data_IF_898458706372
#
_entry.id   IF_898458706372
#
_cell.length_a   1.000
_cell.length_b   1.000
_cell.length_c   1.000
_cell.angle_alpha   90.00
_cell.angle_beta   90.00
_cell.angle_gamma   90.00
#
_symmetry.space_group_name_H-M   'P 1'
#
loop_
_entity.id
_entity.type
_entity.pdbx_description
1 polymer ?
#
# COMPACT_ATOMS: atom_id res chain seq x y z
N UNK A 1 10.34 -16.80 -5.81
CA UNK A 1 11.41 -15.49 -6.07
C UNK A 1 10.62 -14.57 -4.65
N UNK A 2 12.13 -13.95 -4.77
CA UNK A 2 12.26 -13.49 -3.03
C UNK A 2 11.52 -11.66 -3.41
N UNK A 3 10.62 -11.33 -3.23
CA UNK A 3 9.59 -9.98 -3.01
C UNK A 3 11.12 -9.00 -3.10
N UNK A 4 11.50 -8.37 -4.14
CA UNK A 4 12.25 -7.09 -3.89
C UNK A 4 11.14 -6.08 -3.16
N UNK A 5 12.09 -5.41 -1.83
CA UNK A 5 11.39 -4.50 -1.24
C UNK A 5 10.88 -3.38 -1.66
N UNK A 6 9.88 -3.11 -1.69
CA UNK A 6 8.69 -1.78 -2.09
C UNK A 6 10.16 -0.28 -2.24
N UNK A 7 10.16 0.08 -3.26
CA UNK A 7 11.44 1.34 -3.94
C UNK A 7 10.72 2.32 -2.59
N UNK A 8 11.60 2.55 -1.67
CA UNK A 8 11.50 3.44 -1.01
C UNK A 8 11.76 5.03 -1.32
N UNK A 9 10.89 6.09 -1.23
CA UNK A 9 11.17 7.36 -1.31
C UNK A 9 11.98 8.27 -0.42
N UNK A 10 13.11 8.77 -1.19
CA UNK A 10 14.09 8.90 -0.27
C UNK A 10 13.94 10.02 1.02
N UNK A 11 12.94 11.14 0.46
CA UNK A 11 12.31 12.03 1.64
C UNK A 11 11.99 10.79 2.38
N UNK A 12 10.91 9.97 2.41
CA UNK A 12 10.82 9.23 3.66
C UNK A 12 11.66 8.60 4.61
N UNK A 13 12.61 8.16 3.41
CA UNK A 13 13.85 7.27 3.84
C UNK A 13 15.05 8.22 4.96
N UNK A 14 14.73 9.36 4.46
CA UNK A 14 15.72 10.56 5.82
C UNK A 14 14.58 11.26 6.52
N UNK A 15 13.17 10.82 6.92
CA UNK A 15 12.85 11.18 7.66
C UNK A 15 13.21 10.78 9.09
N UNK A 16 12.78 11.35 9.88
CA UNK A 16 13.50 11.27 11.49
C UNK A 16 12.66 10.29 12.40
N UNK A 17 11.52 9.97 11.79
CA UNK A 17 10.32 8.92 11.88
C UNK A 17 10.95 7.46 11.56
N UNK A 18 11.83 7.25 10.45
CA UNK A 18 12.01 6.29 9.81
C UNK A 18 13.59 5.98 10.41
N UNK A 19 14.40 6.82 10.26
CA UNK A 19 15.52 6.91 11.30
C UNK A 19 15.73 6.69 12.58
N UNK A 20 14.59 7.06 13.32
CA UNK A 20 14.24 6.65 14.58
C UNK A 20 14.18 4.79 14.71
N UNK A 21 13.13 4.36 13.99
CA UNK A 21 12.82 2.98 13.71
C UNK A 21 13.97 2.13 13.54
N UNK A 22 15.03 2.40 12.50
CA UNK A 22 16.11 2.05 12.33
C UNK A 22 17.23 2.11 13.46
N UNK A 23 17.02 3.11 14.02
CA UNK A 23 18.33 3.18 15.31
C UNK A 23 17.72 2.53 16.68
N UNK A 24 16.37 1.81 16.78
CA UNK A 24 15.90 0.94 17.91
C UNK A 24 15.61 -0.38 17.61
N UNK A 25 15.53 -1.02 16.25
CA UNK A 25 15.08 -1.33 15.51
C UNK A 25 13.64 -2.07 16.26
N UNK A 26 12.58 -1.13 16.03
CA UNK A 26 11.39 -0.87 16.40
C UNK A 26 10.95 -1.68 15.23
N UNK A 27 9.77 -2.54 15.44
CA UNK A 27 8.61 -2.99 14.82
C UNK A 27 8.00 -2.81 14.27
N UNK A 28 7.57 -1.12 14.87
CA UNK A 28 6.17 -0.11 14.78
C UNK A 28 6.75 1.00 14.09
N UNK A 29 6.30 1.44 12.51
CA UNK A 29 6.37 2.50 12.29
C UNK A 29 4.93 3.62 12.79
N UNK A 30 5.03 4.32 13.72
CA UNK A 30 4.06 4.83 13.91
C UNK A 30 2.76 3.52 14.61
N UNK A 31 1.63 3.72 14.03
CA UNK A 31 0.88 3.11 14.38
C UNK A 31 0.68 1.29 13.70
N UNK A 32 1.39 1.50 12.82
CA UNK A 32 1.31 0.99 11.62
C UNK A 32 2.56 -0.19 12.02
N UNK A 33 2.66 -1.68 11.76
CA UNK A 33 4.07 -2.12 11.70
C UNK A 33 4.71 -2.08 10.53
N UNK A 34 6.63 -1.70 10.48
CA UNK A 34 7.35 -1.79 9.48
C UNK A 34 7.29 -2.91 8.70
N UNK A 35 6.95 -4.21 8.76
CA UNK A 35 6.74 -4.92 7.96
C UNK A 35 5.45 -4.71 7.04
N UNK A 36 4.19 -4.15 7.30
CA UNK A 36 3.23 -3.74 6.32
C UNK A 36 3.33 -2.58 5.56
N UNK A 37 4.53 -1.91 5.93
CA UNK A 37 4.80 -0.75 5.40
C UNK A 37 6.07 -1.02 4.57
N UNK A 38 7.10 -1.87 4.76
CA UNK A 38 8.02 -2.66 3.42
C UNK A 38 7.28 -3.28 2.89
N UNK A 39 6.76 -4.10 2.88
CA UNK A 39 6.04 -5.14 2.19
C UNK A 39 4.45 -4.88 1.69
N UNK A 40 4.23 -4.41 1.22
CA UNK A 40 2.88 -3.46 0.72
C UNK A 40 2.43 -4.60 -0.54
N UNK A 41 1.00 -5.53 -0.07
CA UNK A 41 0.12 -5.71 -1.31
C UNK A 41 -0.08 -4.71 -2.30
N UNK A 42 -0.70 -5.39 -3.11
CA UNK A 42 -0.85 -4.97 -4.47
C UNK A 42 -2.33 -3.96 -4.36
N UNK A 43 -2.80 -4.55 -3.60
CA UNK A 43 -4.31 -3.39 -3.09
C UNK A 43 -4.10 -3.37 -1.76
N UNK A 44 -4.89 -2.17 -1.20
CA UNK A 44 -5.04 -1.39 0.20
C UNK A 44 -6.43 -1.36 0.09
N UNK A 45 -7.73 -2.02 1.17
CA UNK A 45 -8.97 -2.05 1.24
C UNK A 45 -8.83 -1.56 2.79
N UNK A 46 -9.73 -0.22 3.33
CA UNK A 46 -9.75 -0.05 4.81
C UNK A 46 -11.29 0.39 4.55
N UNK A 47 -11.55 0.48 6.08
CA UNK A 47 -12.77 0.82 6.05
C UNK A 47 -12.68 1.87 7.26
N UNK A 48 -12.89 3.84 6.79
CA UNK A 48 -12.33 4.48 7.66
C UNK A 48 -13.60 4.97 8.49
N UNK A 49 -14.27 4.28 8.60
CA UNK A 49 -15.69 4.51 9.54
C UNK A 49 -14.96 3.62 11.00
N UNK A 50 -14.90 2.25 10.88
CA UNK A 50 -14.24 1.53 11.89
C UNK A 50 -12.67 1.14 11.74
N UNK A 51 -11.89 1.71 11.08
CA UNK A 51 -10.70 1.83 11.12
C UNK A 51 -10.21 3.08 10.63
N UNK A 52 -10.24 4.32 11.39
CA UNK A 52 -9.90 5.78 10.77
C UNK A 52 -8.30 5.91 9.99
N UNK A 53 -7.24 5.33 11.06
CA UNK A 53 -5.78 4.95 11.20
C UNK A 53 -5.40 4.27 9.73
N UNK A 54 -6.45 3.23 9.30
CA UNK A 54 -6.15 2.27 8.00
C UNK A 54 -5.00 1.34 8.47
N UNK A 55 -5.63 0.67 9.70
CA UNK A 55 -4.31 -0.55 10.04
C UNK A 55 -4.69 -1.39 9.81
N UNK A 56 -5.72 -1.83 9.19
CA UNK A 56 -6.51 -3.33 8.96
C UNK A 56 -6.72 -3.07 7.90
N UNK A 57 -5.86 -3.76 7.04
CA UNK A 57 -6.10 -3.74 5.05
C UNK A 57 -7.27 -5.51 5.20
N UNK A 58 -8.60 -5.34 4.43
CA UNK A 58 -9.65 -5.76 4.03
C UNK A 58 -8.98 -6.27 2.67
N UNK A 59 -8.24 -5.62 1.85
CA UNK A 59 -8.45 -6.16 0.05
C UNK A 59 -7.91 -8.14 0.34
N UNK A 60 -7.09 -8.62 1.18
CA UNK A 60 -7.01 -10.04 0.85
C UNK A 60 -8.29 -11.18 1.57
N UNK A 61 -8.90 -10.04 2.47
CA UNK A 61 -10.38 -11.00 2.80
C UNK A 61 -11.33 -11.20 1.90
N UNK A 62 -11.40 -12.63 1.87
CA UNK A 62 -12.51 -13.13 0.60
C UNK A 62 -13.98 -12.11 0.27
N UNK A 63 -14.72 -11.61 1.48
CA UNK A 63 -15.83 -11.29 1.38
C UNK A 63 -15.61 -9.96 0.82
N UNK A 64 -14.73 -9.39 0.81
CA UNK A 64 -14.82 -8.14 0.45
C UNK A 64 -13.82 -7.99 -0.98
N UNK A 65 -13.66 -9.31 -1.93
CA UNK A 65 -13.02 -9.75 -3.05
C UNK A 65 -13.71 -8.75 -4.50
N UNK A 66 -15.36 -8.22 -4.42
CA UNK A 66 -16.11 -7.79 -5.28
C UNK A 66 -16.22 -6.41 -4.95
N UNK A 67 -15.37 -5.77 -3.71
CA UNK A 67 -15.56 -4.70 -3.48
C UNK A 67 -13.98 -4.10 -4.00
N UNK A 68 -12.82 -4.58 -3.89
CA UNK A 68 -11.67 -4.68 -4.41
C UNK A 68 -11.79 -4.77 -5.99
N UNK A 69 -12.50 -5.76 -6.57
CA UNK A 69 -12.31 -5.73 -8.31
C UNK A 69 -13.41 -4.14 -8.62
N UNK A 70 -14.47 -4.10 -8.56
CA UNK A 70 -14.89 -2.64 -8.66
C UNK A 70 -14.19 -1.28 -8.58
N UNK A 71 -13.77 -1.26 -7.08
CA UNK A 71 -12.84 -0.49 -6.96
C UNK A 71 -11.05 -0.37 -7.51
N UNK A 72 -10.94 -1.45 -8.13
CA UNK A 72 -9.43 -1.16 -8.82
C UNK A 72 -9.99 -0.98 -10.42
N UNK A 73 -11.42 -1.10 -10.66
CA UNK A 73 -11.92 -0.84 -12.20
C UNK A 73 -12.02 0.41 -12.14
N UNK A 74 -12.45 1.62 -10.72
CA UNK A 74 -12.89 2.76 -11.05
C UNK A 74 -11.23 3.33 -11.07
N UNK A 75 -10.16 2.95 -10.53
CA UNK A 75 -8.45 3.15 -10.86
C UNK A 75 -8.41 3.30 -12.14
N UNK A 76 -8.34 2.25 -12.70
CA UNK A 76 -8.28 1.49 -14.39
C UNK A 76 -8.73 2.47 -15.42
N UNK A 77 -10.19 2.62 -15.04
CA UNK A 77 -10.86 3.81 -16.00
C UNK A 77 -10.20 4.89 -15.81
N UNK A 78 -10.03 5.75 -14.89
CA UNK A 78 -9.00 6.85 -14.25
C UNK A 78 -8.12 7.13 -15.13
N UNK A 79 -7.18 6.28 -15.22
CA UNK A 79 -5.86 6.43 -15.81
C UNK A 79 -5.84 6.20 -16.99
N UNK A 80 -6.90 5.17 -17.38
CA UNK A 80 -6.89 5.04 -18.97
C UNK A 80 -7.23 7.28 -19.51
N UNK A 81 -8.40 7.26 -18.75
CA UNK A 81 -9.31 8.04 -19.32
C UNK A 81 -7.88 9.74 -18.87
N UNK A 82 -6.95 9.38 -17.99
CA UNK A 82 -6.44 10.57 -17.89
C UNK A 82 -4.89 10.56 -18.81
N UNK A 83 -4.97 9.48 -19.58
CA UNK A 83 -3.60 8.57 -20.29
C UNK A 83 -2.46 8.92 -19.33
N UNK A 84 -2.81 7.89 -17.99
CA UNK A 84 -1.53 7.95 -16.83
C UNK A 84 -0.66 7.01 -17.60
N UNK A 85 0.45 7.15 -18.40
CA UNK A 85 2.13 6.39 -18.28
C UNK A 85 2.12 5.14 -17.41
N UNK A 86 1.85 5.62 -16.28
CA UNK A 86 1.52 4.30 -15.46
C UNK A 86 0.32 3.22 -15.50
N UNK A 87 -0.31 3.54 -16.56
CA UNK A 87 -1.48 2.34 -16.77
C UNK A 87 -0.81 1.19 -17.35
N UNK A 88 0.65 1.03 -17.88
CA UNK A 88 1.25 0.00 -18.44
C UNK A 88 1.27 -1.08 -17.30
N UNK A 89 1.52 -0.69 -16.21
CA UNK A 89 1.31 -1.78 -15.32
C UNK A 89 0.38 -2.39 -14.90
N UNK A 90 -1.00 -2.29 -15.80
CA UNK A 90 -2.04 -3.66 -15.65
C UNK A 90 -1.85 -4.65 -16.40
N UNK A 91 -1.02 -4.14 -16.87
CA UNK A 91 -0.49 -5.10 -18.22
C UNK A 91 0.75 -6.47 -18.13
N UNK A 92 1.47 -5.93 -16.65
CA UNK A 92 3.14 -6.56 -16.64
C UNK A 92 3.06 -6.83 -15.17
N UNK A 93 1.86 -6.98 -14.13
CA UNK A 93 1.66 -7.12 -13.31
C UNK A 93 0.89 -7.85 -12.70
#
# INVERSE_FOLDING_TARGET
>A
AWKLDYPFAADLWDSSTWQEVIRTDSSQFGKRKVEAYVQRPRYELYDLENDPDELVNLADKPEHAETVERFAGFIKEFQEETDDPWAIKWLHE
#
